data_IF_885833509750
#
_entry.id   IF_885833509750
#
_cell.length_a   1.000
_cell.length_b   1.000
_cell.length_c   1.000
_cell.angle_alpha   90.00
_cell.angle_beta   90.00
_cell.angle_gamma   90.00
#
_symmetry.space_group_name_H-M   'P 1'
#
loop_
_entity.id
_entity.type
_entity.pdbx_description
1 polymer ?
#
# COMPACT_ATOMS: atom_id res chain seq x y z
N UNK A 1 17.44 -11.05 1.40
CA UNK A 1 15.88 -10.47 0.46
C UNK A 1 15.80 -12.48 0.31
N UNK A 2 16.25 -13.36 -0.23
CA UNK A 2 16.09 -14.37 -1.52
C UNK A 2 14.90 -15.56 -0.99
N UNK A 3 14.59 -15.85 0.12
CA UNK A 3 14.00 -17.13 0.29
C UNK A 3 12.53 -17.46 -0.40
N UNK A 4 11.82 -16.02 -0.72
CA UNK A 4 10.06 -15.80 -1.06
C UNK A 4 10.49 -15.65 -2.58
N UNK A 5 11.66 -15.54 -3.05
CA UNK A 5 11.56 -14.95 -4.50
C UNK A 5 11.62 -15.98 -5.61
N UNK A 6 12.04 -17.15 -5.26
CA UNK A 6 11.77 -18.37 -5.84
C UNK A 6 10.27 -18.67 -6.04
N UNK A 7 9.60 -18.25 -5.24
CA UNK A 7 8.23 -18.79 -5.20
C UNK A 7 7.74 -18.08 -5.78
N UNK A 8 7.60 -16.79 -6.07
CA UNK A 8 7.38 -15.61 -6.95
C UNK A 8 7.48 -15.99 -8.43
N UNK A 9 8.49 -16.18 -8.20
CA UNK A 9 9.07 -16.41 -9.77
C UNK A 9 8.61 -17.94 -10.37
N UNK A 10 8.40 -18.91 -9.49
CA UNK A 10 7.57 -20.06 -10.11
C UNK A 10 5.89 -19.96 -10.47
N UNK A 11 5.58 -18.46 -9.73
CA UNK A 11 4.11 -18.41 -9.72
C UNK A 11 4.55 -17.19 -11.11
N UNK A 12 5.27 -16.56 -11.57
CA UNK A 12 5.17 -15.36 -12.46
C UNK A 12 5.77 -16.41 -14.03
N UNK A 13 6.48 -17.35 -14.11
CA UNK A 13 6.90 -18.64 -14.98
C UNK A 13 5.71 -19.18 -15.37
N UNK A 14 4.75 -19.93 -14.36
CA UNK A 14 3.42 -20.55 -14.40
C UNK A 14 2.32 -19.58 -15.28
N UNK A 15 2.20 -18.46 -15.28
CA UNK A 15 1.45 -17.47 -15.13
C UNK A 15 1.65 -17.05 -17.13
N UNK A 16 2.97 -16.96 -17.34
CA UNK A 16 3.32 -16.77 -18.04
C UNK A 16 3.32 -17.90 -19.39
N UNK A 17 3.57 -19.31 -19.23
CA UNK A 17 2.90 -20.05 -19.92
C UNK A 17 1.80 -20.92 -20.04
N UNK A 18 0.93 -19.83 -19.01
CA UNK A 18 -0.64 -20.84 -19.43
C UNK A 18 -1.16 -19.72 -20.42
N UNK A 19 -2.18 -20.69 -21.46
CA UNK A 19 -3.42 -19.64 -22.45
C UNK A 19 -3.50 -18.59 -21.83
N UNK A 20 -3.42 -17.48 -22.91
CA UNK A 20 -4.40 -16.02 -22.73
C UNK A 20 -5.96 -16.48 -22.19
N UNK A 21 -6.19 -16.46 -20.81
CA UNK A 21 -7.55 -16.29 -20.50
C UNK A 21 -8.22 -14.76 -21.23
N UNK A 22 -9.74 -15.38 -21.32
CA UNK A 22 -10.71 -14.52 -21.92
C UNK A 22 -11.33 -13.83 -20.64
N UNK A 23 -11.19 -15.01 -19.87
CA UNK A 23 -12.35 -14.42 -18.27
C UNK A 23 -11.95 -13.19 -17.77
N UNK A 24 -11.85 -12.12 -17.64
CA UNK A 24 -11.51 -11.30 -16.85
C UNK A 24 -11.33 -11.54 -15.19
N UNK A 25 -12.16 -12.29 -14.89
CA UNK A 25 -12.47 -12.77 -13.66
C UNK A 25 -10.97 -13.35 -12.71
N UNK A 26 -10.43 -13.96 -14.31
CA UNK A 26 -9.01 -14.52 -12.85
C UNK A 26 -8.04 -13.77 -13.13
N UNK A 27 -8.56 -12.59 -13.16
CA UNK A 27 -7.69 -10.92 -13.34
C UNK A 27 -7.58 -10.07 -12.00
N UNK A 28 -9.24 -10.41 -11.68
CA UNK A 28 -9.87 -9.46 -11.11
C UNK A 28 -9.74 -10.03 -9.50
N UNK A 29 -9.27 -8.62 -8.31
CA UNK A 29 -8.86 -9.01 -7.24
C UNK A 29 -9.96 -7.61 -6.95
N UNK A 30 -10.62 -8.20 -6.08
CA UNK A 30 -11.27 -7.02 -5.08
C UNK A 30 -11.13 -6.67 -3.88
N UNK A 31 -10.56 -5.51 -3.23
CA UNK A 31 -10.06 -5.38 -1.89
C UNK A 31 -10.86 -4.37 -1.99
N UNK A 32 -11.76 -4.55 -0.48
CA UNK A 32 -12.72 -4.00 0.91
C UNK A 32 -11.66 -3.35 1.69
N UNK A 33 -11.70 -1.75 2.03
CA UNK A 33 -11.54 -1.32 3.22
C UNK A 33 -12.33 -0.70 4.15
N UNK A 34 -12.89 -0.73 5.44
CA UNK A 34 -13.09 0.43 6.07
C UNK A 34 -13.04 1.33 6.47
N UNK A 35 -13.41 2.21 7.09
CA UNK A 35 -13.01 3.45 8.09
C UNK A 35 -13.67 4.16 9.22
N UNK A 36 -13.75 4.17 10.76
CA UNK A 36 -14.37 4.79 11.27
C UNK A 36 -13.67 5.17 12.39
N UNK A 37 -14.52 6.38 12.73
CA UNK A 37 -14.46 7.23 13.89
C UNK A 37 -14.07 6.37 15.16
N UNK A 38 -12.98 6.28 15.88
CA UNK A 38 -13.14 5.92 17.67
C UNK A 38 -13.49 6.62 18.02
N UNK A 39 -12.44 7.94 18.33
CA UNK A 39 -13.10 9.10 19.51
C UNK A 39 -12.48 10.28 18.55
N UNK A 40 -12.46 11.66 18.89
CA UNK A 40 -12.21 12.80 18.02
C UNK A 40 -11.84 12.61 16.79
N UNK A 41 -10.33 13.15 16.26
CA UNK A 41 -10.17 12.80 15.19
C UNK A 41 -9.80 11.42 14.79
N UNK A 42 -9.51 10.64 16.16
CA UNK A 42 -9.09 9.10 15.87
C UNK A 42 -9.71 8.80 14.74
N UNK A 43 -9.33 7.56 13.61
CA UNK A 43 -10.02 6.78 13.03
C UNK A 43 -9.31 5.39 13.01
N UNK A 44 -10.23 4.51 12.57
CA UNK A 44 -9.65 3.23 12.70
C UNK A 44 -9.72 2.59 10.82
N UNK A 45 -8.72 2.44 10.22
CA UNK A 45 -9.04 1.37 9.39
C UNK A 45 -8.69 0.31 9.10
N UNK A 46 -9.67 -0.50 8.13
CA UNK A 46 -9.55 -1.92 8.89
C UNK A 46 -9.74 -2.69 7.59
N UNK A 47 -8.83 -3.70 7.08
CA UNK A 47 -8.51 -4.50 5.74
C UNK A 47 -8.45 -5.71 6.44
N UNK A 48 -9.84 -6.32 6.09
CA UNK A 48 -9.72 -8.00 6.42
C UNK A 48 -9.46 -8.15 8.45
N UNK A 49 -7.97 -8.54 8.41
CA UNK A 49 -7.82 -9.09 10.30
C UNK A 49 -7.00 -7.50 10.16
N UNK A 50 -6.58 -6.70 9.56
CA UNK A 50 -5.96 -5.77 10.17
C UNK A 50 -6.03 -4.61 9.98
N UNK A 51 -5.37 -3.90 11.34
CA UNK A 51 -6.29 -2.69 11.22
C UNK A 51 -5.08 -1.70 11.55
N UNK A 52 -5.05 -0.11 11.20
CA UNK A 52 -4.21 0.96 11.23
C UNK A 52 -5.13 1.87 12.05
N UNK A 53 -4.58 2.37 13.03
CA UNK A 53 -5.12 3.97 13.90
C UNK A 53 -4.66 5.25 12.76
N UNK A 54 -5.35 6.16 12.96
CA UNK A 54 -4.91 7.68 12.00
C UNK A 54 -5.51 8.82 13.36
N UNK A 55 -5.02 9.36 13.16
CA UNK A 55 -4.75 10.72 13.97
C UNK A 55 -4.69 11.99 13.29
N UNK A 56 -5.42 12.77 13.86
CA UNK A 56 -4.35 14.22 13.44
C UNK A 56 -3.82 15.25 14.06
N UNK A 57 -2.73 15.93 13.40
CA UNK A 57 -2.00 16.75 14.71
C UNK A 57 -3.12 17.58 15.36
N UNK A 58 -2.26 18.00 16.90
CA UNK A 58 -3.18 19.18 17.72
C UNK A 58 -3.39 20.31 16.61
N UNK A 59 -2.62 20.81 15.94
CA UNK A 59 -3.13 22.22 15.49
C UNK A 59 -4.69 21.93 14.18
N UNK A 60 -4.92 21.18 14.54
CA UNK A 60 -6.31 20.86 13.64
C UNK A 60 -6.83 19.93 14.25
N UNK A 61 -7.32 19.76 15.87
CA UNK A 61 -7.59 19.46 16.61
C UNK A 61 -7.52 17.71 16.91
N UNK A 62 -6.58 16.94 16.30
CA UNK A 62 -6.42 15.84 16.86
C UNK A 62 -5.68 15.76 17.93
N UNK A 63 -5.14 14.37 18.58
CA UNK A 63 -4.62 14.04 19.77
C UNK A 63 -2.68 13.84 19.06
N UNK A 64 -2.62 14.35 18.19
CA UNK A 64 -1.37 13.56 17.33
C UNK A 64 -0.52 11.86 17.61
N UNK A 65 -1.68 11.35 17.94
CA UNK A 65 -1.16 9.51 17.94
C UNK A 65 -0.80 8.81 17.50
N UNK A 66 -0.86 9.30 15.78
CA UNK A 66 -0.90 8.58 14.85
C UNK A 66 -0.32 9.12 13.59
N UNK A 67 -0.41 8.48 12.46
CA UNK A 67 -0.41 9.69 11.36
C UNK A 67 -1.64 9.94 10.87
N UNK A 68 -1.93 10.65 10.00
CA UNK A 68 -3.17 11.53 9.26
C UNK A 68 -3.42 10.83 7.93
N UNK A 69 -4.83 11.18 7.93
CA UNK A 69 -5.04 10.48 6.50
C UNK A 69 -4.64 10.52 5.41
N UNK A 70 -3.54 11.67 5.33
CA UNK A 70 -2.54 12.22 4.22
C UNK A 70 -1.27 11.37 4.24
N UNK A 71 -0.86 11.37 5.38
CA UNK A 71 0.07 10.33 5.21
C UNK A 71 -0.20 8.64 5.28
N UNK A 72 -1.39 8.67 5.45
CA UNK A 72 -1.43 7.42 5.59
C UNK A 72 -1.84 6.70 4.11
N UNK A 73 -2.25 7.79 3.08
CA UNK A 73 -2.77 7.80 1.62
C UNK A 73 -1.01 7.66 0.94
N UNK A 74 -0.07 9.02 1.35
CA UNK A 74 1.23 9.12 0.92
C UNK A 74 1.89 7.15 1.10
N UNK A 75 1.91 6.87 2.15
CA UNK A 75 2.23 5.89 2.79
C UNK A 75 2.37 4.50 1.65
N UNK A 76 0.19 4.45 1.35
CA UNK A 76 0.08 3.30 0.65
C UNK A 76 0.72 3.67 -0.92
N UNK A 77 0.68 4.83 -1.21
CA UNK A 77 1.26 5.18 -2.96
C UNK A 77 3.22 4.48 -2.65
N UNK A 78 3.45 5.05 -1.62
CA UNK A 78 5.04 4.47 -1.61
C UNK A 78 5.45 2.76 -1.33
N UNK A 79 4.59 2.21 -0.51
CA UNK A 79 4.76 1.05 -0.20
C UNK A 79 4.19 0.17 -1.43
N UNK A 80 3.23 0.62 -2.70
CA UNK A 80 2.57 0.11 -3.62
C UNK A 80 3.94 0.25 -4.75
N UNK A 81 4.85 1.12 -4.84
CA UNK A 81 5.84 1.68 -5.42
C UNK A 81 7.24 0.50 -5.28
N UNK A 82 7.21 0.66 -4.14
CA UNK A 82 8.71 -0.43 -3.48
C UNK A 82 7.86 -1.57 -3.84
N UNK A 83 6.77 -2.14 -3.28
CA UNK A 83 6.57 -3.64 -3.68
C UNK A 83 6.82 -3.56 -4.74
N UNK A 84 6.13 -3.44 -6.12
CA UNK A 84 6.38 -3.49 -7.82
C UNK A 84 7.69 -3.45 -7.78
N UNK A 85 8.75 -2.80 -7.41
CA UNK A 85 10.13 -2.72 -7.57
C UNK A 85 10.62 -4.44 -7.48
N UNK A 86 10.20 -4.35 -5.94
CA UNK A 86 10.07 -5.97 -5.50
C UNK A 86 9.82 -6.89 -6.54
N UNK A 87 8.42 -6.89 -7.36
CA UNK A 87 8.57 -7.63 -7.90
C UNK A 87 9.30 -7.64 -9.29
N UNK A 88 9.88 -6.82 -10.13
CA UNK A 88 10.92 -6.43 -11.10
C UNK A 88 11.86 -7.25 -10.78
N UNK A 89 12.41 -7.27 -9.39
CA UNK A 89 13.96 -7.38 -9.05
C UNK A 89 13.49 -8.90 -9.08
N UNK A 90 12.50 -9.29 -8.56
CA UNK A 90 12.28 -11.22 -8.51
C UNK A 90 12.18 -11.72 -10.19
N UNK A 91 11.73 -10.93 -10.70
CA UNK A 91 10.52 -11.62 -12.11
C UNK A 91 12.29 -11.42 -13.11
N UNK A 92 13.10 -10.37 -13.28
CA UNK A 92 14.00 -10.43 -13.83
C UNK A 92 15.73 -10.47 -13.37
N UNK A 93 15.63 -11.12 -12.19
CA UNK A 93 16.96 -11.86 -11.36
C UNK A 93 17.73 -10.46 -11.51
N UNK A 94 17.25 -9.23 -10.88
CA UNK A 94 18.57 -8.11 -10.70
C UNK A 94 18.86 -8.17 -9.22
N UNK A 95 20.35 -8.06 -8.77
CA UNK A 95 21.17 -8.29 -8.11
C UNK A 95 21.19 -6.43 -7.10
N UNK A 96 20.22 -6.23 -6.79
CA UNK A 96 19.70 -5.03 -6.07
C UNK A 96 19.99 -5.81 -4.44
N UNK A 97 20.22 -4.61 -3.61
CA UNK A 97 20.48 -4.48 -2.47
C UNK A 97 19.36 -4.36 -1.61
N UNK A 98 19.24 -3.31 -1.67
CA UNK A 98 18.21 -2.37 -1.49
C UNK A 98 17.47 -1.43 -1.75
N UNK A 99 16.06 -1.00 -1.86
CA UNK A 99 15.30 0.44 -2.44
C UNK A 99 14.50 0.51 -1.21
N UNK A 100 14.25 2.16 -1.40
CA UNK A 100 13.39 2.90 -0.71
C UNK A 100 12.67 3.76 -1.47
N UNK A 101 11.42 4.09 -1.43
CA UNK A 101 10.41 4.95 -2.38
C UNK A 101 10.27 6.57 -0.87
N UNK A 102 10.34 7.18 -1.73
CA UNK A 102 9.92 8.35 -1.18
C UNK A 102 9.68 9.56 -1.26
N UNK A 103 8.29 9.92 -0.96
CA UNK A 103 7.41 10.81 -1.34
C UNK A 103 6.97 11.71 -0.06
N UNK A 104 6.63 12.88 -1.47
CA UNK A 104 6.38 14.24 -0.42
C UNK A 104 5.17 15.17 -1.62
N UNK A 105 4.06 15.24 -0.53
CA UNK A 105 2.70 16.36 -0.88
C UNK A 105 3.00 17.35 -0.23
N UNK A 106 1.93 18.45 -1.16
CA UNK A 106 1.88 19.35 -0.12
C UNK A 106 0.25 20.03 -1.00
N UNK A 107 0.06 20.30 0.65
CA UNK A 107 -1.54 20.25 0.55
C UNK A 107 -2.20 22.01 0.53
N UNK A 108 -2.52 22.44 -0.35
CA UNK A 108 -3.16 23.75 0.38
C UNK A 108 -4.08 23.65 1.02
N UNK A 109 -4.69 23.99 2.04
CA UNK A 109 -5.47 24.03 3.19
C UNK A 109 -6.67 24.84 3.29
N UNK A 110 -6.57 25.77 2.56
CA UNK A 110 -8.05 26.57 2.27
C UNK A 110 -8.81 26.29 2.04
N UNK A 111 -9.17 24.85 1.53
CA UNK A 111 -10.27 24.08 1.08
C UNK A 111 -10.74 23.63 2.46
N UNK A 112 -10.39 23.81 3.62
CA UNK A 112 -10.68 22.41 5.03
C UNK A 112 -10.56 23.86 5.97
N UNK A 113 -10.83 25.20 5.45
CA UNK A 113 -10.45 26.25 6.06
C UNK A 113 -12.00 26.94 6.13
#
# INVERSE_FOLDING_TARGET
MKKNFTKLRKIHEKARKSPESTNNSDFEVNYHVTCSQIKNFQLQATAGEHAVTLDEPHNIAGDNTAMNAVQMLLSAFASCYETNWLFYITAYNLDVEDISVSISAVIDRRYSL
#
